data_IF_757553145388
#
_entry.id   IF_757553145388
#
_cell.length_a   1.000
_cell.length_b   1.000
_cell.length_c   1.000
_cell.angle_alpha   90.00
_cell.angle_beta   90.00
_cell.angle_gamma   90.00
#
_symmetry.space_group_name_H-M   'P 1'
#
loop_
_entity.id
_entity.type
_entity.pdbx_description
1 polymer ?
#
# COMPACT_ATOMS: atom_id res chain seq x y z
N UNK A 1 21.45 59.54 8.66
CA UNK A 1 22.02 58.61 8.36
C UNK A 1 21.28 57.24 8.18
N UNK A 2 20.09 57.27 7.99
CA UNK A 2 20.19 56.53 6.40
C UNK A 2 21.26 55.00 6.46
N UNK A 3 20.37 53.96 6.53
CA UNK A 3 21.04 52.40 6.26
C UNK A 3 19.87 51.88 5.85
N UNK A 4 19.16 52.10 4.97
CA UNK A 4 18.38 51.25 4.13
C UNK A 4 18.51 50.22 3.48
N UNK A 5 18.87 48.99 3.73
CA UNK A 5 19.42 47.97 3.44
C UNK A 5 18.79 46.46 3.20
N UNK A 6 18.64 46.81 1.82
CA UNK A 6 18.89 45.41 1.31
C UNK A 6 17.52 44.43 1.82
N UNK A 7 16.41 45.04 0.83
CA UNK A 7 15.71 43.56 0.48
C UNK A 7 16.06 42.92 -0.79
N UNK A 8 16.80 42.29 -0.45
CA UNK A 8 17.72 40.91 -1.19
C UNK A 8 16.95 39.94 -1.65
N UNK A 9 16.32 40.00 -2.97
CA UNK A 9 15.28 39.40 -3.16
C UNK A 9 15.35 37.80 -3.13
N UNK A 10 14.51 37.03 -2.55
CA UNK A 10 14.74 35.41 -2.09
C UNK A 10 14.06 34.80 -3.31
N UNK A 11 15.56 34.35 -3.93
CA UNK A 11 15.69 34.04 -5.63
C UNK A 11 15.20 32.15 -4.96
N UNK A 12 14.25 31.94 -5.44
CA UNK A 12 12.98 30.52 -5.82
C UNK A 12 13.70 29.87 -4.31
N UNK A 13 12.86 30.22 -3.59
CA UNK A 13 12.62 28.67 -2.12
C UNK A 13 11.94 27.71 -3.06
N UNK A 14 12.60 26.85 -4.71
CA UNK A 14 12.32 26.02 -5.16
C UNK A 14 12.64 24.20 -4.25
N UNK A 15 12.00 24.71 -2.70
CA UNK A 15 12.55 23.41 -2.16
C UNK A 15 11.16 22.77 -1.06
N UNK A 16 10.41 23.18 -1.27
CA UNK A 16 9.10 22.29 -1.02
C UNK A 16 8.65 20.99 -1.19
N UNK A 17 9.37 20.31 -0.46
CA UNK A 17 8.83 18.81 -0.08
C UNK A 17 8.35 17.99 -1.23
N UNK A 18 9.06 18.27 -2.88
CA UNK A 18 8.25 17.37 -3.93
C UNK A 18 8.84 15.97 -3.19
N UNK A 19 7.17 15.13 -3.18
CA UNK A 19 7.39 13.71 -3.34
C UNK A 19 8.46 13.16 -4.72
N UNK A 20 9.27 11.93 -4.18
CA UNK A 20 10.15 11.58 -5.42
C UNK A 20 9.28 11.24 -5.93
N UNK A 21 9.37 11.18 -7.66
CA UNK A 21 8.21 10.85 -8.72
C UNK A 21 8.79 9.57 -9.00
N UNK A 22 9.79 8.53 -8.27
CA UNK A 22 9.49 7.17 -8.69
C UNK A 22 8.61 6.23 -7.85
N UNK A 23 8.23 6.88 -6.53
CA UNK A 23 7.02 6.59 -5.86
C UNK A 23 5.67 6.41 -7.05
N UNK A 24 5.24 6.89 -8.18
CA UNK A 24 4.41 6.89 -8.98
C UNK A 24 4.08 5.54 -8.65
N UNK A 25 4.78 4.37 -8.94
CA UNK A 25 4.30 3.41 -9.51
C UNK A 25 3.25 2.75 -8.02
N UNK A 26 3.49 3.20 -6.67
CA UNK A 26 2.63 2.94 -5.94
C UNK A 26 0.97 2.82 -6.26
N UNK A 27 0.26 4.04 -6.81
CA UNK A 27 -0.70 3.81 -7.36
C UNK A 27 -0.99 2.64 -8.41
N UNK A 28 -0.36 2.17 -9.31
CA UNK A 28 -0.65 0.87 -10.07
C UNK A 28 -0.79 0.13 -8.99
N UNK A 29 0.30 -0.26 -8.00
CA UNK A 29 0.10 -1.14 -7.13
C UNK A 29 -1.42 -0.90 -6.41
N UNK A 30 -1.46 -0.29 -5.89
CA UNK A 30 -2.98 -0.15 -5.06
C UNK A 30 -4.62 -0.44 -5.85
N UNK A 31 -3.70 -0.27 -7.27
CA UNK A 31 -4.99 -0.59 -8.01
C UNK A 31 -5.10 -2.46 -8.30
N UNK A 32 -3.47 -3.03 -8.64
CA UNK A 32 -3.58 -4.15 -8.63
C UNK A 32 -4.40 -4.98 -7.03
N UNK A 33 -3.89 -4.45 -6.11
CA UNK A 33 -4.17 -4.82 -4.88
C UNK A 33 -5.91 -4.69 -4.84
N UNK A 34 -6.59 -4.12 -5.29
CA UNK A 34 -8.08 -3.35 -5.07
C UNK A 34 -8.49 -4.20 -6.19
N UNK A 35 -7.99 -4.98 -7.00
CA UNK A 35 -8.39 -5.86 -8.04
C UNK A 35 -8.69 -7.33 -7.01
N UNK A 36 -7.60 -7.66 -6.73
CA UNK A 36 -7.54 -8.69 -5.16
C UNK A 36 -8.88 -8.59 -4.01
N UNK A 37 -8.67 -7.29 -3.87
CA UNK A 37 -10.04 -6.85 -2.64
C UNK A 37 -11.34 -7.46 -3.04
N UNK A 38 -11.50 -6.53 -4.77
CA UNK A 38 -12.82 -6.70 -5.15
C UNK A 38 -13.54 -8.56 -5.00
N UNK A 39 -12.30 -9.20 -5.24
CA UNK A 39 -12.77 -10.90 -5.49
C UNK A 39 -14.29 -10.98 -6.40
N UNK A 40 -14.41 -10.44 -7.69
CA UNK A 40 -15.29 -10.86 -8.19
C UNK A 40 -15.31 -12.19 -8.34
N UNK A 41 -15.89 -13.28 -7.49
CA UNK A 41 -16.46 -14.72 -8.13
C UNK A 41 -17.13 -14.98 -9.32
N UNK A 42 -16.77 -15.77 -10.06
CA UNK A 42 -17.97 -15.75 -11.09
C UNK A 42 -17.85 -17.33 -11.24
N UNK A 43 -19.30 -17.58 -11.17
CA UNK A 43 -19.59 -19.43 -11.01
C UNK A 43 -18.48 -19.87 -9.94
N UNK A 44 -18.09 -19.44 -9.20
CA UNK A 44 -17.74 -20.02 -7.48
C UNK A 44 -15.94 -20.62 -7.64
N UNK A 45 -15.84 -19.67 -9.18
CA UNK A 45 -14.14 -19.74 -9.55
C UNK A 45 -13.41 -18.70 -9.13
N UNK A 46 -12.34 -18.94 -8.30
CA UNK A 46 -12.18 -17.67 -7.26
C UNK A 46 -10.23 -17.77 -8.06
N UNK A 47 -9.71 -17.74 -9.17
CA UNK A 47 -8.82 -17.85 -9.37
C UNK A 47 -7.49 -16.99 -10.10
N UNK A 48 -8.53 -15.97 -10.59
CA UNK A 48 -7.88 -14.59 -11.17
C UNK A 48 -7.62 -13.23 -10.43
N UNK A 49 -8.33 -12.81 -9.58
CA UNK A 49 -7.67 -12.22 -8.55
C UNK A 49 -6.28 -12.16 -7.59
N UNK A 50 -6.54 -13.06 -7.25
CA UNK A 50 -4.97 -12.85 -5.84
C UNK A 50 -3.91 -13.04 -7.35
N UNK A 51 -3.41 -14.35 -7.44
CA UNK A 51 -1.81 -13.94 -8.08
C UNK A 51 -1.67 -12.80 -9.07
N UNK A 52 -2.57 -12.29 -9.77
CA UNK A 52 -2.46 -10.95 -10.51
C UNK A 52 -2.10 -10.08 -9.62
N UNK A 53 -2.64 -9.23 -8.65
CA UNK A 53 -2.52 -8.47 -8.24
C UNK A 53 -1.08 -8.48 -7.05
N UNK A 54 -0.97 -9.66 -6.64
CA UNK A 54 0.36 -10.10 -6.36
C UNK A 54 1.51 -10.18 -7.40
N UNK A 55 1.70 -10.39 -8.46
CA UNK A 55 2.47 -10.38 -9.62
C UNK A 55 2.92 -8.82 -9.54
N UNK A 56 1.38 -7.77 -9.70
CA UNK A 56 1.45 -6.65 -9.73
C UNK A 56 2.55 -5.61 -8.68
N UNK A 57 1.89 -6.40 -7.14
CA UNK A 57 3.33 -6.00 -6.10
C UNK A 57 4.21 -6.06 -6.06
N UNK A 58 4.84 -7.13 -6.71
CA UNK A 58 6.30 -7.71 -6.34
C UNK A 58 6.74 -6.72 -7.77
N UNK A 59 6.18 -6.43 -9.15
CA UNK A 59 6.88 -5.82 -9.67
C UNK A 59 6.92 -4.66 -9.88
N UNK A 60 5.84 -3.99 -8.97
CA UNK A 60 6.24 -2.81 -7.86
C UNK A 60 7.15 -2.30 -7.14
N UNK A 61 7.26 -2.95 -6.46
CA UNK A 61 8.42 -2.99 -4.92
C UNK A 61 9.14 -3.14 -5.71
N UNK A 62 9.71 -4.50 -6.49
CA UNK A 62 10.79 -4.33 -6.66
C UNK A 62 11.54 -3.65 -7.45
N UNK A 63 11.36 -2.75 -8.08
CA UNK A 63 11.71 -0.97 -9.00
C UNK A 63 11.89 -0.11 -8.07
N UNK A 64 11.23 -0.47 -6.84
CA UNK A 64 11.24 0.18 -5.28
C UNK A 64 12.47 0.06 -4.85
N UNK A 65 12.95 -1.25 -4.89
CA UNK A 65 13.60 -1.77 -3.57
C UNK A 65 14.99 -0.50 -3.55
N UNK A 66 15.30 -0.33 -4.34
CA UNK A 66 16.73 0.72 -4.68
C UNK A 66 16.32 2.14 -3.76
N UNK A 67 15.09 2.54 -3.49
CA UNK A 67 15.09 3.92 -2.64
C UNK A 67 15.42 3.78 -1.51
N UNK A 68 14.47 2.13 -0.68
CA UNK A 68 14.79 2.17 0.52
C UNK A 68 14.81 0.50 1.52
N UNK A 69 15.41 -0.01 2.28
CA UNK A 69 15.64 -1.44 2.37
C UNK A 69 14.41 -1.78 2.55
N UNK A 70 13.10 -1.20 3.26
CA UNK A 70 11.86 -1.90 3.47
C UNK A 70 10.91 -2.46 2.02
N UNK A 71 11.39 -2.06 0.84
CA UNK A 71 11.04 -2.08 -0.30
C UNK A 71 11.76 -3.58 -0.43
N UNK A 72 12.81 -3.94 -0.17
CA UNK A 72 13.38 -5.41 -0.17
C UNK A 72 12.79 -6.58 0.53
N UNK A 73 12.00 -6.17 1.71
CA UNK A 73 11.28 -6.90 2.73
C UNK A 73 10.25 -7.04 2.18
N UNK A 74 9.25 -6.20 1.52
CA UNK A 74 7.91 -6.16 1.00
C UNK A 74 8.27 -6.72 -0.42
N UNK A 75 9.33 -6.71 -1.27
CA UNK A 75 9.76 -7.53 -2.21
C UNK A 75 9.52 -9.50 -2.04
N UNK A 76 10.30 -9.57 -0.82
CA UNK A 76 10.40 -10.95 -1.07
C UNK A 76 8.91 -11.07 -0.11
N UNK A 77 8.44 -10.63 0.55
CA UNK A 77 6.81 -11.01 1.56
C UNK A 77 5.74 -11.40 0.58
N UNK A 78 5.98 -10.18 -0.94
CA UNK A 78 4.62 -10.47 -1.87
C UNK A 78 5.17 -11.53 -2.73
N UNK A 79 6.34 -12.12 -2.91
CA UNK A 79 6.83 -12.89 -3.78
C UNK A 79 6.17 -14.41 -2.73
N UNK A 80 6.33 -14.30 -1.24
CA UNK A 80 5.50 -15.39 -0.36
C UNK A 80 4.36 -15.33 -0.78
N UNK A 81 3.54 -14.36 -0.45
CA UNK A 81 1.79 -14.26 -0.60
C UNK A 81 1.82 -14.53 -2.29
N UNK A 82 2.21 -14.49 -3.48
CA UNK A 82 2.60 -14.64 -4.76
C UNK A 82 2.27 -16.61 -4.75
N UNK A 83 3.05 -17.08 -3.95
CA UNK A 83 3.32 -18.79 -3.89
C UNK A 83 2.32 -18.91 -2.85
N UNK A 84 1.96 -18.35 -2.23
CA UNK A 84 0.63 -19.21 -1.21
C UNK A 84 -0.87 -19.20 -2.06
N UNK A 85 -0.64 -18.00 -2.80
CA UNK A 85 -2.06 -17.88 -3.53
C UNK A 85 -2.54 -18.86 -4.79
N UNK A 86 -1.18 -19.67 -5.50
CA UNK A 86 -1.32 -20.64 -6.03
C UNK A 86 -1.96 -22.27 -6.14
N UNK A 87 -1.36 -22.48 -4.74
CA UNK A 87 -2.07 -23.66 -3.87
C UNK A 87 -3.28 -23.65 -3.10
N UNK A 88 -3.58 -22.11 -3.07
CA UNK A 88 -4.89 -21.92 -1.93
C UNK A 88 -6.66 -21.58 -3.48
N UNK A 89 -5.96 -21.93 -4.72
CA UNK A 89 -6.95 -22.08 -6.30
C UNK A 89 -7.31 -23.61 -5.79
N UNK A 90 -6.39 -24.39 -5.53
CA UNK A 90 -6.00 -25.75 -5.62
C UNK A 90 -6.81 -27.05 -4.59
N UNK A 91 -6.54 -25.95 -3.35
CA UNK A 91 -6.37 -27.09 -2.22
C UNK A 91 -7.20 -26.16 -1.09
N UNK A 92 -8.60 -27.18 -0.47
CA UNK A 92 -9.10 -26.60 0.47
C UNK A 92 -8.73 -26.81 2.02
N UNK A 93 -7.50 -27.00 2.18
CA UNK A 93 -7.16 -27.19 3.27
C UNK A 93 -5.82 -26.16 3.64
N UNK A 94 -6.25 -24.80 4.57
CA UNK A 94 -5.61 -23.54 4.63
C UNK A 94 -4.83 -23.78 5.94
N UNK A 95 -4.88 -24.82 6.80
CA UNK A 95 -4.46 -24.08 7.85
C UNK A 95 -3.12 -23.38 8.49
N UNK A 96 -2.11 -24.05 7.76
CA UNK A 96 -0.86 -23.68 7.81
C UNK A 96 -0.62 -22.49 6.65
N UNK A 97 -0.91 -22.35 5.37
CA UNK A 97 -1.30 -21.71 4.60
C UNK A 97 -1.63 -20.26 4.78
N UNK A 98 -2.38 -20.66 5.11
CA UNK A 98 -3.47 -19.40 5.42
C UNK A 98 -2.68 -18.44 6.52
N UNK A 99 -2.11 -19.29 7.70
CA UNK A 99 -1.24 -18.31 8.81
C UNK A 99 0.24 -17.87 8.06
N UNK A 100 0.56 -18.71 6.81
CA UNK A 100 1.94 -17.79 6.37
C UNK A 100 1.33 -16.76 5.07
N UNK A 101 0.11 -16.69 5.04
CA UNK A 101 -0.34 -16.14 3.86
C UNK A 101 -0.36 -14.77 4.47
N UNK A 102 -1.24 -14.59 5.92
CA UNK A 102 -1.65 -13.84 6.80
C UNK A 102 -0.09 -12.88 7.12
N UNK A 103 0.85 -13.74 7.47
CA UNK A 103 1.97 -13.38 8.06
C UNK A 103 2.93 -12.39 6.96
N UNK A 104 3.07 -13.21 5.85
CA UNK A 104 3.45 -12.47 4.90
C UNK A 104 2.72 -11.10 4.22
N UNK A 105 1.20 -10.82 4.52
CA UNK A 105 0.39 -9.83 3.93
C UNK A 105 1.01 -8.77 5.20
N UNK A 106 0.97 -9.32 6.16
CA UNK A 106 1.27 -7.88 7.49
C UNK A 106 2.90 -7.64 7.26
N UNK A 107 3.89 -8.60 6.97
CA UNK A 107 5.18 -8.36 6.72
C UNK A 107 5.28 -7.64 5.17
N UNK A 108 4.42 -7.42 4.27
CA UNK A 108 3.88 -6.38 3.23
C UNK A 108 3.76 -5.32 3.85
N UNK A 109 2.64 -5.09 3.93
CA UNK A 109 2.27 -4.13 4.90
C UNK A 109 2.85 -3.18 5.68
N UNK A 110 3.27 -3.93 6.54
CA UNK A 110 4.83 -2.98 7.85
C UNK A 110 5.53 -2.40 6.68
N UNK A 111 6.10 -3.46 6.14
CA UNK A 111 7.47 -2.75 5.14
C UNK A 111 7.45 -2.21 4.42
N UNK A 112 6.14 -1.87 3.49
CA UNK A 112 6.00 -0.98 2.94
C UNK A 112 5.78 0.31 3.56
N UNK A 113 4.40 0.66 4.85
CA UNK A 113 4.54 1.29 5.28
C UNK A 113 5.49 2.44 6.23
N UNK A 114 6.60 1.41 6.21
CA UNK A 114 7.63 1.78 6.69
C UNK A 114 8.73 2.29 5.83
N UNK A 115 8.97 2.09 4.22
CA UNK A 115 9.28 2.79 3.42
C UNK A 115 8.78 3.93 3.08
N UNK A 116 7.56 4.29 3.27
CA UNK A 116 6.71 5.62 2.90
C UNK A 116 6.90 6.36 4.24
N UNK A 117 6.53 5.84 5.59
CA UNK A 117 7.31 6.62 6.01
C UNK A 117 8.70 7.11 6.51
N UNK A 118 9.24 6.40 5.78
CA UNK A 118 11.10 7.15 5.63
C UNK A 118 11.01 8.27 4.28
N UNK A 119 10.19 8.25 3.40
CA UNK A 119 10.29 8.89 1.94
C UNK A 119 9.17 9.94 2.18
N UNK A 120 8.36 10.18 2.69
CA UNK A 120 6.77 10.87 2.27
C UNK A 120 6.66 11.11 3.93
N UNK A 121 7.54 12.20 4.19
CA UNK A 121 6.76 13.46 5.68
C UNK A 121 5.69 13.05 5.84
N UNK A 122 4.97 13.42 5.45
CA UNK A 122 3.84 14.45 5.11
C UNK A 122 2.80 13.00 5.31
N UNK A 123 2.93 11.99 5.23
CA UNK A 123 2.08 10.79 5.12
C UNK A 123 2.95 9.75 6.19
N UNK A 124 3.85 10.19 7.05
CA UNK A 124 4.59 9.55 7.90
C UNK A 124 3.85 8.82 8.89
N UNK A 125 2.74 9.71 9.58
CA UNK A 125 2.10 9.63 10.97
C UNK A 125 1.25 8.60 10.51
N UNK A 126 0.34 8.93 9.63
CA UNK A 126 -0.54 7.73 8.58
C UNK A 126 0.26 6.30 8.05
N UNK A 127 1.23 6.41 8.15
CA UNK A 127 1.89 5.04 7.56
C UNK A 127 1.82 4.10 9.03
N UNK A 128 2.59 5.40 9.88
CA UNK A 128 3.06 4.47 11.44
C UNK A 128 1.65 3.91 12.03
N UNK A 129 1.03 4.86 11.70
CA UNK A 129 -1.13 3.86 12.92
C UNK A 129 -1.22 2.99 11.56
N UNK A 130 -1.35 2.92 10.56
CA UNK A 130 -1.66 1.99 9.82
C UNK A 130 -0.84 0.47 10.20
N UNK A 131 0.58 0.59 10.20
CA UNK A 131 1.28 -0.40 10.05
C UNK A 131 1.46 -1.03 11.65
N UNK A 132 1.25 -0.48 12.51
CA UNK A 132 0.54 -0.90 14.11
C UNK A 132 -0.64 -1.38 14.39
N UNK A 133 -1.39 -0.65 13.26
CA UNK A 133 -2.93 -1.39 13.55
C UNK A 133 -3.16 -2.23 12.88
N UNK A 134 -2.72 -2.57 11.47
CA UNK A 134 -2.78 -3.81 11.09
C UNK A 134 -1.69 -5.12 11.84
N UNK A 135 -0.43 -5.07 12.49
CA UNK A 135 0.11 -5.60 12.87
C UNK A 135 -0.68 -6.46 14.70
N UNK A 136 -1.21 -4.97 15.06
CA UNK A 136 -2.11 -5.16 16.53
C UNK A 136 -3.23 -5.85 15.75
N UNK A 137 -4.17 -5.83 14.98
CA UNK A 137 -5.27 -6.63 14.81
C UNK A 137 -5.15 -8.32 14.21
N UNK A 138 -3.47 -8.30 13.31
CA UNK A 138 -3.50 -9.45 13.08
C UNK A 138 -3.08 -10.77 14.37
N UNK A 139 -2.39 -9.71 15.53
CA UNK A 139 -2.07 -10.99 16.35
C UNK A 139 -3.28 -10.99 17.29
N UNK A 140 -3.87 -9.77 17.42
CA UNK A 140 -5.72 -10.43 18.27
C UNK A 140 -5.97 -11.41 17.36
N UNK A 141 -5.97 -11.50 15.65
CA UNK A 141 -6.97 -12.11 15.03
C UNK A 141 -6.25 -13.84 15.37
N UNK A 142 -5.21 -13.95 15.19
CA UNK A 142 -4.35 -15.47 15.77
C UNK A 142 -4.73 -15.85 16.48
N UNK A 143 -4.80 -14.93 17.79
CA UNK A 143 -5.14 -15.27 19.29
C UNK A 143 -6.77 -16.01 19.60
N UNK A 144 -7.66 -15.26 18.66
CA UNK A 144 -9.00 -15.43 18.57
C UNK A 144 -9.18 -17.07 18.25
N UNK A 145 -8.39 -17.17 16.57
CA UNK A 145 -8.88 -18.14 15.80
C UNK A 145 -7.89 -18.94 16.65
N UNK A 146 -6.73 -19.02 17.27
CA UNK A 146 -6.34 -20.01 18.68
C UNK A 146 -8.17 -20.34 19.56
N UNK A 147 -8.31 -19.23 19.82
CA UNK A 147 -9.17 -19.59 20.63
C UNK A 147 -10.53 -20.19 20.26
N UNK A 148 -10.92 -19.93 19.28
CA UNK A 148 -12.08 -20.66 18.66
C UNK A 148 -12.01 -22.24 18.11
N UNK A 149 -10.75 -22.24 18.26
CA UNK A 149 -10.85 -24.11 18.65
C UNK A 149 -10.96 -24.46 19.83
N UNK A 150 -10.81 -23.98 20.91
CA UNK A 150 -11.41 -24.12 21.91
C UNK A 150 -13.14 -24.25 22.83
N UNK A 151 -13.74 -22.59 22.03
CA UNK A 151 -14.45 -21.94 22.42
C UNK A 151 -15.34 -21.46 21.06
N UNK A 152 -16.08 -22.19 20.48
CA UNK A 152 -16.74 -22.10 19.39
C UNK A 152 -17.83 -20.45 19.32
N UNK A 153 -17.90 -20.08 20.76
CA UNK A 153 -18.54 -18.43 20.92
C UNK A 153 -17.82 -17.52 20.40
N UNK A 154 -16.52 -17.65 20.57
CA UNK A 154 -15.56 -16.39 19.50
C UNK A 154 -15.18 -16.34 18.26
N UNK A 155 -16.14 -16.84 17.53
CA UNK A 155 -16.22 -16.74 15.89
C UNK A 155 -16.94 -15.40 15.38
N UNK A 156 -17.56 -14.81 16.06
CA UNK A 156 -18.18 -13.66 15.90
C UNK A 156 -17.34 -12.53 16.48
N UNK A 157 -16.70 -12.28 17.55
CA UNK A 157 -15.10 -11.98 17.44
C UNK A 157 -14.19 -11.54 16.40
N UNK A 158 -14.17 -13.13 15.88
CA UNK A 158 -12.65 -13.25 15.25
C UNK A 158 -13.54 -12.31 13.66
N UNK A 159 -14.72 -12.72 13.58
CA UNK A 159 -15.12 -11.93 12.49
C UNK A 159 -15.01 -10.19 11.96
N UNK A 160 -15.28 -9.70 13.53
CA UNK A 160 -15.17 -8.36 13.45
C UNK A 160 -14.02 -7.97 13.53
N UNK A 161 -12.81 -8.74 14.13
CA UNK A 161 -11.56 -8.59 13.81
C UNK A 161 -10.94 -8.49 12.66
N UNK A 162 -11.83 -9.62 11.76
CA UNK A 162 -11.40 -9.46 10.10
C UNK A 162 -11.89 -8.51 9.30
N UNK A 163 -12.95 -7.99 10.08
CA UNK A 163 -13.28 -6.26 9.09
C UNK A 163 -12.89 -5.21 9.51
N UNK A 164 -12.05 -5.25 10.67
CA UNK A 164 -11.38 -3.78 11.37
C UNK A 164 -10.18 -4.16 10.48
N UNK A 165 -9.66 -5.59 10.12
CA UNK A 165 -8.44 -5.20 8.88
C UNK A 165 -8.79 -5.28 7.60
N UNK A 166 -9.81 -5.71 7.55
CA UNK A 166 -9.90 -4.97 5.74
C UNK A 166 -10.43 -3.38 5.44
N UNK A 167 -10.51 -3.10 6.42
CA UNK A 167 -10.66 -1.15 6.51
C UNK A 167 -9.36 -1.09 6.60
N UNK A 168 -8.43 -1.51 7.39
CA UNK A 168 -7.18 -1.21 7.81
C UNK A 168 -6.22 -1.18 6.62
N UNK A 169 -6.93 -2.60 5.77
CA UNK A 169 -6.12 -2.47 4.40
C UNK A 169 -6.44 -1.82 3.33
N UNK A 170 -7.99 -1.53 3.57
CA UNK A 170 -8.50 -0.17 2.17
C UNK A 170 -7.77 1.16 2.44
N UNK A 171 -7.66 1.63 3.72
CA UNK A 171 -7.01 2.61 4.16
C UNK A 171 -5.30 2.42 3.50
N UNK A 172 -4.91 1.41 3.92
CA UNK A 172 -3.72 0.77 3.35
C UNK A 172 -3.06 1.84 1.88
N UNK A 173 -4.49 1.12 0.79
CA UNK A 173 -4.67 1.25 -0.61
C UNK A 173 -4.81 2.80 -0.82
N UNK A 174 -5.69 3.22 -0.10
CA UNK A 174 -5.84 5.06 -0.16
C UNK A 174 -4.65 5.31 0.02
N UNK A 175 -3.91 5.14 1.56
CA UNK A 175 -2.29 5.29 1.57
C UNK A 175 -1.64 5.56 0.32
N UNK A 176 -1.25 4.10 -0.38
CA UNK A 176 -0.32 4.13 -1.58
C UNK A 176 -1.01 4.76 -2.95
N UNK A 177 -2.80 5.24 -3.20
CA UNK A 177 -2.94 5.47 -4.35
C UNK A 177 -2.70 6.74 -3.86
N UNK A 178 -2.93 7.58 -2.57
CA UNK A 178 -2.52 9.14 -2.94
C UNK A 178 -0.81 9.43 -3.12
N UNK A 179 0.07 8.68 -2.17
CA UNK A 179 1.06 8.56 -2.11
C UNK A 179 1.75 8.90 -3.93
N UNK A 180 1.49 8.03 -4.40
CA UNK A 180 1.56 7.82 -5.92
C UNK A 180 1.05 8.87 -6.83
N UNK A 181 -0.47 9.22 -6.62
CA UNK A 181 -0.90 10.62 -7.22
C UNK A 181 0.25 11.75 -6.66
N UNK A 182 0.70 11.53 -5.78
CA UNK A 182 1.68 13.39 -5.37
C UNK A 182 2.74 12.83 -6.34
N UNK A 183 3.31 11.53 -6.28
CA UNK A 183 4.36 11.63 -6.80
C UNK A 183 4.66 11.58 -8.78
N UNK A 184 3.02 11.87 -9.39
CA UNK A 184 2.70 11.73 -10.65
C UNK A 184 3.37 13.07 -11.01
N UNK A 185 4.14 13.27 -11.99
CA UNK A 185 4.59 14.15 -12.68
C UNK A 185 3.29 15.06 -13.11
N UNK A 186 3.65 16.44 -12.87
CA UNK A 186 2.57 17.39 -13.49
C UNK A 186 2.50 17.23 -15.04
N UNK A 187 0.99 17.18 -15.24
CA UNK A 187 0.72 17.07 -16.65
C UNK A 187 1.37 17.97 -17.79
N UNK A 188 1.86 17.63 -18.30
CA UNK A 188 2.28 18.90 -19.24
C UNK A 188 1.23 20.31 -19.48
N UNK A 189 2.04 21.17 -19.04
CA UNK A 189 0.92 22.55 -19.19
C UNK A 189 0.17 22.31 -20.30
N UNK A 190 -0.80 22.55 -20.71
CA UNK A 190 -1.96 22.56 -22.38
C UNK A 190 -0.80 23.37 -23.27
N UNK A 191 -0.54 23.61 -24.53
CA UNK A 191 0.12 24.91 -25.04
C UNK A 191 -0.87 25.59 -24.77
N UNK A 192 -0.29 26.72 -24.34
CA UNK A 192 -1.50 27.86 -24.80
C UNK A 192 -1.41 27.96 -25.59
N UNK A 193 -3.02 28.01 -26.44
CA UNK A 193 -3.49 28.12 -27.59
C UNK A 193 -2.68 29.43 -28.34
N UNK A 194 -2.89 30.10 -29.59
CA UNK A 194 -2.41 31.03 -30.35
C UNK A 194 -3.47 32.17 -29.65
N UNK A 195 -2.94 33.52 -29.35
CA UNK A 195 -3.85 34.43 -29.19
C UNK A 195 -5.39 34.79 -29.96
N UNK A 196 -6.52 34.96 -29.53
CA UNK A 196 -7.41 34.89 -30.20
C UNK A 196 -6.93 36.56 -31.19
N UNK A 197 -7.37 36.59 -32.55
CA UNK A 197 -6.81 37.15 -33.61
C UNK A 197 -7.51 38.14 -33.70
N UNK A 198 -7.30 39.06 -33.85
CA UNK A 198 -7.87 41.01 -33.93
C UNK A 198 -9.32 40.59 -35.19
N UNK A 199 -10.57 41.10 -34.50
CA UNK A 199 -11.34 41.17 -35.14
C UNK A 199 -11.80 42.25 -36.35
#
# INVERSE_FOLDING_TARGET
MSGVGGLGGVAGVGGVGGVDPRLAPLRTMAFGLLVVLVDLRFDGFDVLPDPVGWVVAVVVVSRLAGLHRAFTVATAASVVCLLVSVPGVLATDLGLLGALDTAATTVFVFAVCTAVRALVRDEAVAADQLRWADLGLTVVLVALLLLAVLEPGVGVLALVVGLCLLIVFVLFLLLLARVGRAAAPAAPAAPVGPPPGPV
#
